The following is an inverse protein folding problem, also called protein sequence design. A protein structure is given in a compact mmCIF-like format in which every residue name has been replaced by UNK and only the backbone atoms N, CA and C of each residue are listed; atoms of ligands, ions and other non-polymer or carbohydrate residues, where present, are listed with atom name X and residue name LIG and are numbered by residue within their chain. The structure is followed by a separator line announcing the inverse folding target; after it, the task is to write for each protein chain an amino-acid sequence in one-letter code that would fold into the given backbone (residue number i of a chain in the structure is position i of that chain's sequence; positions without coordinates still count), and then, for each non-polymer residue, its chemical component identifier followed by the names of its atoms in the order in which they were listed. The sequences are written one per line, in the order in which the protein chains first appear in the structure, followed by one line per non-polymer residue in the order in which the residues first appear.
data_IF_350145342811
#
_entry.id   IF_350145342811
#
_cell.length_a   1.000
_cell.length_b   1.000
_cell.length_c   1.000
_cell.angle_alpha   90.00
_cell.angle_beta   90.00
_cell.angle_gamma   90.00
#
_symmetry.space_group_name_H-M   'P 1'
#
loop_
_entity.id
_entity.type
_entity.pdbx_description
1 polymer ?
2 polymer ?
#
loop_
_entity_poly.entity_id
_entity_poly.type
_entity_poly.pdbx_seq_one_letter_code
_entity_poly.pdbx_strand_id
2 'polydeoxyribonucleotide' '(DG)(DT)(DT)(DG)(DA)(DT)(DA)(DC)(DT)(DG)(DT)(DA)(DT)(DG)(DA)(DT)(DC)(DA)(DT)(DA)(DC)(DA)(DG)(DT)(DA)(DT)(DC)(DA)(DA)' ?
#
# COMPACT_ATOMS: atom_id res chain seq x y z
CA UNK A 2 11.38 -13.47 -24.85
CA UNK A 3 9.20 -10.39 -24.55
CA UNK A 4 5.57 -10.18 -23.41
CA UNK A 5 6.47 -13.45 -21.68
CA UNK A 6 9.15 -14.40 -19.15
CA UNK A 7 12.46 -12.97 -20.43
CA UNK A 8 11.16 -9.58 -21.27
CA UNK A 9 8.83 -9.44 -18.37
CA UNK A 10 11.94 -9.75 -16.20
CA UNK A 11 13.29 -6.78 -18.11
CA UNK A 12 10.32 -4.59 -17.37
CA UNK A 13 10.92 -5.83 -13.88
CA UNK A 14 14.58 -4.91 -13.97
CA UNK A 15 13.58 -1.41 -14.98
CA UNK A 16 11.09 -1.00 -12.20
CA UNK A 17 13.75 -1.89 -9.64
CA UNK A 18 16.14 0.83 -10.72
CA UNK A 19 13.46 3.50 -11.14
CA UNK A 20 12.30 2.88 -7.60
CA UNK A 21 15.90 3.10 -6.48
CA UNK A 22 19.06 5.03 -7.31
CA UNK A 23 17.42 5.60 -9.60
CA UNK A 24 16.33 6.68 -12.06
CA UNK A 25 16.16 4.52 -15.22
CA UNK A 26 18.72 1.73 -15.65
CA UNK A 27 21.30 1.96 -18.48
CA UNK A 28 23.64 1.64 -20.38
CA UNK A 29 24.04 -1.55 -20.32
CA UNK A 30 23.63 -1.84 -16.56
CA UNK A 31 20.95 -4.42 -17.33
CA UNK A 32 23.26 -6.18 -19.76
CA UNK A 33 25.50 -6.18 -16.69
CA UNK A 34 22.93 -6.91 -13.95
CA UNK A 35 21.77 -9.94 -15.87
CA UNK A 36 24.16 -9.74 -17.51
CA UNK A 37 25.26 -10.22 -21.09
CA UNK A 38 28.10 -8.34 -22.83
CA UNK A 39 26.49 -6.50 -24.87
CA UNK A 40 24.05 -3.81 -25.92
CA UNK A 41 21.93 -4.59 -29.01
CA UNK A 42 20.04 -7.30 -27.18
CA UNK A 43 18.92 -4.84 -24.53
CA UNK A 44 17.86 -2.28 -27.14
CA UNK A 45 15.94 -4.78 -29.19
CA UNK A 46 14.56 -5.74 -25.85
CA UNK A 47 13.69 -2.10 -25.27
CA UNK A 48 12.38 -1.94 -28.80
CA UNK A 49 10.15 -4.96 -28.36
CA UNK A 50 9.02 -3.22 -25.18
CA UNK A 51 7.92 0.14 -26.60
CA UNK A 52 6.34 -1.83 -29.45
CA UNK A 53 3.17 -2.54 -27.49
CA UNK A 54 2.68 1.02 -26.28
CA UNK A 55 4.32 0.91 -22.84
CA UNK A 56 7.84 2.46 -22.44
CA UNK A 57 9.02 5.90 -23.55
CA UNK A 58 12.35 5.50 -25.40
CA UNK A 59 14.10 8.75 -26.26
CA UNK A 60 16.02 8.80 -29.51
CA UNK A 61 19.09 10.82 -28.69
CA UNK A 62 19.64 11.72 -25.02
CA UNK A 63 20.51 8.80 -22.71
CA UNK A 64 18.33 7.07 -20.07
CA UNK A 65 15.15 8.40 -21.72
CA UNK A 66 12.36 6.06 -20.60
CA UNK A 67 9.03 6.97 -18.92
CA UNK A 68 5.78 5.21 -17.93
CA UNK A 69 2.47 6.30 -16.38
CA UNK A 70 -0.20 4.38 -14.47
CA UNK A 95 -12.83 5.29 -8.69
CA UNK A 96 -10.75 6.19 -5.65
CA UNK A 97 -7.26 4.73 -5.29
CA UNK A 98 -5.45 4.85 -1.94
CA UNK A 99 -1.91 4.02 -0.79
CA UNK A 100 -2.23 0.56 0.76
CA UNK A 101 0.78 -1.53 1.69
CA UNK A 102 0.79 -4.81 -0.16
CA UNK A 103 3.64 -6.17 1.93
CA UNK A 104 3.19 -8.73 4.74
CA UNK A 105 -0.45 -8.93 3.54
CA UNK A 106 0.05 -12.21 1.67
CA UNK A 107 -0.96 -13.10 -1.00
CA UNK A 108 -0.77 -9.64 -2.51
CA UNK A 109 -3.93 -8.07 -3.89
CA UNK A 110 -3.88 -5.09 -6.26
CA UNK A 111 -6.83 -3.22 -4.68
CA UNK A 112 -10.11 -3.50 -2.81
CA UNK A 113 -13.92 -3.48 -2.98
CA UNK A 114 -16.28 -2.12 -0.30
CA UNK A 115 -18.92 -4.64 0.67
CA UNK A 116 -22.61 -3.92 0.76
CA UNK A 117 -24.64 -5.66 3.43
CA UNK A 118 -23.77 -7.89 6.39
CA UNK A 119 -23.85 -10.96 4.06
CA UNK A 120 -20.52 -12.32 5.43
CA UNK A 121 -20.86 -11.21 9.05
CA UNK A 122 -20.02 -14.73 10.28
CA UNK A 123 -16.56 -14.89 8.70
CA UNK A 124 -16.40 -11.33 9.94
CA UNK A 125 -17.56 -9.12 7.09
CA UNK A 126 -20.43 -6.68 7.19
CA UNK A 127 -21.59 -3.65 5.20
CA UNK A 128 -19.31 -0.83 4.07
CA UNK A 129 -16.34 -3.10 4.47
CA UNK A 130 -13.27 -2.78 2.32
CA UNK A 131 -12.10 -6.01 0.81
CA UNK A 132 -8.87 -7.09 -0.78
CA UNK A 133 -9.15 -8.77 -4.17
CA UNK A 134 -6.21 -10.85 -5.44
CA UNK A 135 -5.97 -10.95 -9.26
CA UNK A 136 -5.60 -14.65 -9.93
CA UNK A 137 -7.35 -17.90 -10.83
CA UNK A 138 -5.84 -20.31 -8.36
CA UNK A 139 -9.51 -20.16 -7.31
CA UNK A 140 -9.69 -23.49 -5.49
CA UNK A 141 -13.00 -25.26 -5.02
CA UNK A 142 -13.15 -23.52 -1.66
CA UNK A 143 -12.02 -20.11 -0.29
CA UNK A 144 -13.43 -16.56 -0.27
CA UNK A 145 -13.95 -15.17 -3.76
CA UNK A 146 -15.02 -12.27 -5.96
CA UNK A 147 -16.93 -12.44 -9.28
CA UNK A 148 -19.34 -10.58 -11.61
CA UNK A 149 -22.83 -11.87 -12.48
CA UNK A 150 -25.95 -10.07 -13.84
CA UNK A 151 -24.67 -6.70 -12.46
CA UNK A 152 -25.21 -6.70 -8.64
CA UNK A 153 -21.83 -8.50 -8.12
CA UNK A 154 -21.05 -10.45 -4.92
CA UNK A 155 -18.48 -12.17 -2.73
CA UNK A 156 -19.50 -15.56 -1.36
CA UNK A 157 -18.27 -19.14 -1.30
CA UNK A 158 -17.85 -21.36 -4.39
CA UNK A 159 -19.63 -24.70 -4.73
CA UNK A 160 -18.89 -25.66 -8.40
CA UNK A 161 -19.43 -29.44 -8.59
CA UNK A 162 -17.81 -29.80 -12.05
CA UNK A 163 -20.85 -27.97 -13.45
CA UNK A 164 -23.28 -26.33 -11.00
CA UNK A 165 -22.39 -22.97 -9.40
CA UNK A 166 -23.40 -22.53 -5.75
CA UNK A 167 -22.37 -19.63 -3.52
CA UNK A 168 -22.47 -20.64 0.12
CA UNK A 169 -23.53 -17.77 2.39
CA UNK A 170 -22.88 -17.40 6.13
CA UNK A 171 -26.37 -16.78 7.57
CA UNK A 172 -29.61 -18.66 8.04
CA UNK A 173 -31.46 -15.51 6.91
CA UNK A 174 -29.47 -15.75 3.69
CA UNK A 175 -29.34 -17.99 0.63
CA UNK A 176 -26.75 -19.02 -1.99
CA UNK A 177 -27.77 -17.75 -5.44
CA UNK A 178 -27.12 -20.81 -7.54
CA UNK A 179 -26.12 -20.30 -11.14
CA UNK A 180 -26.62 -22.75 -13.99
CA UNK A 181 -23.50 -23.04 -16.22
CA UNK A 182 -25.55 -24.00 -19.31
CA UNK A 183 -28.24 -21.46 -18.47
CA UNK A 184 -26.92 -18.46 -16.51
CA UNK A 185 -23.60 -17.02 -17.77
CA UNK A 186 -20.59 -16.29 -15.58
CA UNK A 187 -16.88 -15.50 -15.24
CA UNK A 188 -14.32 -15.34 -12.35
CA UNK A 189 -12.45 -12.28 -11.10
CA UNK A 190 -10.23 -12.57 -8.02
CA UNK A 191 -9.87 -13.83 -4.47
CA UNK A 192 -10.36 -12.53 -0.94
CA UNK A 193 -7.52 -12.08 1.57
CA UNK A 194 -7.98 -8.88 3.65
CA UNK A 195 -10.51 -6.58 5.32
CA UNK A 196 -10.27 -3.08 6.74
CA UNK A 197 -13.09 -1.73 8.82
CA UNK A 198 -12.29 1.97 9.33
CA UNK A 199 -14.36 2.19 12.54
CA UNK B 3 21.56 33.43 -2.87
CA UNK B 4 21.60 29.84 -1.54
CA UNK B 5 19.61 27.37 0.65
CA UNK B 6 17.40 29.58 0.28
CA UNK B 7 16.88 31.00 -3.23
CA UNK B 8 18.65 28.32 -5.22
CA UNK B 9 15.19 27.00 -5.78
CA UNK B 10 14.63 27.44 -8.71
CA UNK B 11 17.09 24.59 -9.40
CA UNK B 12 15.83 22.12 -6.79
CA UNK B 13 12.37 22.94 -8.03
CA UNK B 14 13.29 22.36 -11.65
CA UNK B 15 14.71 19.06 -10.36
CA UNK B 16 11.38 17.94 -9.03
CA UNK B 17 9.96 18.68 -12.47
CA UNK B 18 12.23 16.62 -14.70
CA UNK B 19 11.44 13.98 -12.11
CA UNK B 20 8.00 14.83 -10.77
CA UNK B 21 6.65 16.24 -14.02
CA UNK B 22 7.86 13.85 -16.76
CA UNK B 23 10.19 11.31 -15.15
CA UNK B 24 13.95 11.56 -15.69
CA UNK B 25 17.13 13.02 -14.11
CA UNK B 26 18.17 16.22 -15.93
CA UNK B 27 21.41 16.75 -17.76
CA UNK B 28 22.78 19.66 -15.71
CA UNK B 29 23.34 21.68 -18.91
CA UNK B 30 19.65 21.00 -19.33
CA UNK B 31 18.66 22.89 -16.23
CA UNK B 32 20.98 25.54 -17.63
CA UNK B 33 18.96 25.24 -20.81
CA UNK B 34 15.82 25.20 -18.67
CA UNK B 35 16.72 28.56 -17.11
CA UNK B 36 19.19 30.46 -19.29
CA UNK B 37 22.45 30.00 -17.36
CA UNK B 38 24.93 30.00 -20.25
CA UNK B 39 27.41 27.74 -18.42
CA UNK B 40 26.65 24.43 -16.59
CA UNK B 41 29.57 25.27 -14.33
CA UNK B 42 26.81 27.34 -12.73
CA UNK B 43 24.72 24.23 -12.34
CA UNK B 44 27.83 22.41 -11.18
CA UNK B 45 28.65 24.81 -8.37
CA UNK B 46 24.86 24.78 -7.86
CA UNK B 47 23.88 21.43 -6.33
CA UNK B 48 27.25 21.20 -4.57
CA UNK B 49 26.00 23.43 -1.75
CA UNK B 50 22.62 21.64 -1.90
CA UNK B 51 24.81 18.61 -1.32
CA UNK B 52 26.81 20.37 1.37
CA UNK B 53 23.39 20.70 3.01
CA UNK B 54 22.77 17.28 1.47
CA UNK B 55 19.14 17.02 0.38
CA UNK B 56 20.11 15.56 -2.97
CA UNK B 57 22.92 13.01 -3.34
CA UNK B 58 25.36 12.95 -6.27
CA UNK B 59 26.50 10.08 -8.44
CA UNK B 60 29.45 10.23 -9.12
CA UNK B 61 30.62 9.49 -11.54
CA UNK B 62 28.96 7.48 -14.27
CA UNK B 63 26.64 9.23 -14.51
CA UNK B 64 23.93 11.91 -14.26
CA UNK B 65 22.85 10.43 -10.92
CA UNK B 66 21.05 12.29 -8.14
CA UNK B 67 19.52 10.70 -5.03
CA UNK B 68 16.52 12.01 -3.09
CA UNK B 69 15.24 10.59 0.20
CA UNK B 70 13.29 11.82 3.22
CA UNK B 95 10.04 -2.57 14.01
CA UNK B 96 8.68 -2.23 10.45
CA UNK B 97 6.39 0.37 8.89
CA UNK B 98 4.05 -0.62 6.09
CA UNK B 99 3.17 1.74 3.24
CA UNK B 100 -0.04 3.27 4.50
CA UNK B 101 -2.80 5.56 3.19
CA UNK B 102 -4.15 7.81 5.95
CA UNK B 103 -7.28 9.20 4.30
CA UNK B 104 -8.96 5.84 4.67
CA UNK B 105 -9.41 6.73 8.31
CA UNK B 106 -10.44 10.00 9.99
CA UNK B 107 -8.78 11.48 11.79
CA UNK B 108 -5.69 10.38 9.87
CA UNK B 109 -3.93 7.97 12.25
CA UNK B 110 -0.26 7.90 13.26
CA UNK B 111 0.69 4.21 13.50
CA UNK B 112 -0.26 0.55 13.95
CA UNK B 113 -0.70 -1.99 16.70
CA UNK B 114 -0.51 -5.76 16.79
CA UNK B 115 -3.55 -7.03 18.66
CA UNK B 116 -2.48 -10.00 20.75
CA UNK B 117 -5.75 -10.65 22.57
CA UNK B 118 -9.28 -12.06 22.26
CA UNK B 119 -11.41 -9.88 24.54
CA UNK B 120 -12.52 -7.38 21.91
CA UNK B 121 -13.92 -10.02 19.61
CA UNK B 122 -17.43 -8.60 19.83
CA UNK B 123 -16.61 -5.65 17.61
CA UNK B 124 -14.56 -7.71 15.18
CA UNK B 125 -11.31 -7.88 17.09
CA UNK B 126 -9.43 -11.17 17.24
CA UNK B 127 -5.94 -12.63 17.61
CA UNK B 128 -2.71 -11.08 16.31
CA UNK B 129 -4.15 -8.42 14.00
CA UNK B 130 -3.61 -4.82 12.81
CA UNK B 131 -5.04 -2.18 15.14
CA UNK B 132 -4.36 1.21 13.62
CA UNK B 133 -3.78 3.96 16.18
CA UNK B 134 -3.36 7.75 16.13
CA UNK B 135 -1.13 9.33 18.79
CA UNK B 136 -3.35 11.45 21.11
CA UNK B 137 -5.02 12.04 24.50
CA UNK B 138 -8.37 13.47 23.36
CA UNK B 139 -11.07 11.11 24.50
CA UNK B 140 -14.61 10.35 25.68
CA UNK B 141 -16.33 7.67 27.79
CA UNK B 142 -17.33 5.11 25.18
CA UNK B 143 -14.26 4.88 22.92
CA UNK B 144 -11.41 2.41 22.12
CA UNK B 145 -8.24 2.92 24.15
CA UNK B 146 -4.46 2.42 24.17
CA UNK B 147 -3.72 2.76 27.86
CA UNK B 148 -0.20 2.67 29.21
CA UNK B 149 -0.74 0.63 32.38
CA UNK B 150 2.39 -0.79 34.03
CA UNK B 151 3.78 -0.09 30.54
CA UNK B 152 1.97 -3.15 29.19
CA UNK B 153 0.00 -3.14 25.97
CA UNK B 154 -3.81 -3.02 25.83
CA UNK B 155 -6.80 -1.87 23.81
CA UNK B 156 -10.10 -1.55 25.67
CA UNK B 157 -13.17 0.60 26.34
CA UNK B 158 -13.21 3.53 28.79
CA UNK B 159 -15.78 3.90 31.54
CA UNK B 160 -13.49 6.00 33.69
CA UNK B 161 -16.03 7.30 36.19
CA UNK B 162 -13.81 9.96 37.73
CA UNK B 163 -10.69 8.95 39.64
CA UNK B 164 -12.02 5.43 39.17
CA UNK B 165 -10.86 4.01 35.83
CA UNK B 166 -12.76 1.00 34.64
CA UNK B 167 -11.36 -0.36 31.43
CA UNK B 168 -14.29 -2.21 29.95
CA UNK B 169 -13.53 -5.06 27.53
CA UNK B 170 -15.59 -6.63 24.74
CA UNK B 171 -16.38 -10.16 25.88
CA UNK B 172 -19.13 -11.81 27.91
CA UNK B 173 -16.83 -13.74 30.27
CA UNK B 174 -13.67 -11.65 30.51
CA UNK B 175 -13.04 -9.41 33.52
CA UNK B 176 -12.28 -5.66 33.40
CA UNK B 177 -9.41 -3.72 34.87
CA UNK B 178 -10.22 -0.84 37.17
CA UNK B 179 -7.29 1.51 37.67
CA UNK B 180 -6.04 4.07 40.23
CA UNK B 181 -4.64 7.51 39.23
CA UNK B 182 -3.86 8.04 42.91
CA UNK B 183 -2.26 4.64 43.56
CA UNK B 184 -1.46 2.89 40.30
CA UNK B 185 0.32 4.15 37.14
CA UNK B 186 -1.27 5.21 33.82
CA UNK B 187 -0.90 6.97 30.46
CA UNK B 188 -2.66 7.12 27.12
CA UNK B 189 -1.13 6.73 23.72
CA UNK B 190 -4.12 7.04 21.34
CA UNK B 191 -7.54 5.77 20.09
CA UNK B 192 -8.27 2.62 18.11
CA UNK B 193 -9.71 3.70 14.78
CA UNK B 194 -9.73 0.36 13.00
CA UNK B 195 -8.25 -3.05 12.36
CA UNK B 196 -7.13 -5.17 9.42
CA UNK B 197 -6.93 -8.95 8.96
CA UNK B 198 -5.32 -11.18 6.35
CA UNK B 199 -6.92 -14.37 7.74
#
# INVERSE_FOLDING_TARGET
MKALTARQQEVFDLIRDHISQTGMPPTRAEIAQRLGFRSPNAAEEHLKALARKGVIEIVSGASRGIRLLQEEEEGLPLVGRVAAGEPLLAQQHIEGHYQVDPSLFKPNADFLLRVSGMSMKDIGIMDGDLLAVHKTQDVRNGQVVVARIDDEVTVARLKKQGNKVELLPENSEFKPIVVDLRQQSFTIEGLAVGVIRNGDWL
MKALTARQQEVFDLIRDHISQTGMPPTRAEIAQRLGFRSPNAAEEHLKALARKGVIEIVSGASRGIRLLQEEEEGLPLVGRVAAGEPLLAQQHIEGHYQVDPSLFKPNADFLLRVSGMSMKDIGIMDGDLLAVHKTQDVRNGQVVVARIDDEVTVARLKKQGNKVELLPENSEFKPIVVDLRQQSFTIEGLAVGVIRNGDWL
#
